data_IF_793155944321
#
_entry.id   IF_793155944321
#
_cell.length_a   1.000
_cell.length_b   1.000
_cell.length_c   1.000
_cell.angle_alpha   90.00
_cell.angle_beta   90.00
_cell.angle_gamma   90.00
#
_symmetry.space_group_name_H-M   'P 1'
#
loop_
_entity.id
_entity.type
_entity.pdbx_description
1 polymer ?
#
# COMPACT_ATOMS: atom_id res chain seq x y z
N UNK A 1 2.06 -19.72 -19.41
CA UNK A 1 1.63 -18.85 -18.36
C UNK A 1 0.67 -17.67 -18.84
N UNK A 2 -0.48 -17.91 -18.03
CA UNK A 2 -1.41 -17.06 -18.14
C UNK A 2 -0.90 -15.57 -17.98
N UNK A 3 -1.63 -14.35 -18.78
CA UNK A 3 -0.54 -13.23 -18.24
C UNK A 3 -0.67 -13.11 -16.77
N UNK A 4 -2.18 -12.88 -16.57
CA UNK A 4 -2.73 -13.18 -15.27
C UNK A 4 -1.71 -13.45 -13.90
N UNK A 5 -0.88 -15.09 -14.00
CA UNK A 5 -0.37 -15.44 -13.32
C UNK A 5 0.63 -14.71 -13.19
N UNK A 6 1.17 -14.63 -13.83
CA UNK A 6 2.42 -14.00 -14.18
C UNK A 6 2.80 -12.23 -13.40
N UNK A 7 1.84 -11.49 -13.97
CA UNK A 7 1.80 -10.07 -12.79
C UNK A 7 1.15 -10.31 -11.56
N UNK A 8 0.34 -11.16 -11.02
CA UNK A 8 -0.12 -11.23 -9.64
C UNK A 8 0.99 -11.66 -9.44
N UNK A 9 2.19 -12.60 -9.45
CA UNK A 9 3.37 -12.92 -9.14
C UNK A 9 4.14 -11.48 -8.71
N UNK A 10 4.40 -10.90 -9.75
CA UNK A 10 5.07 -9.81 -10.16
C UNK A 10 4.36 -8.77 -8.62
N UNK A 11 3.00 -8.36 -8.60
CA UNK A 11 2.66 -7.78 -7.66
C UNK A 11 2.73 -8.16 -6.27
N UNK A 12 2.70 -8.81 -6.01
CA UNK A 12 3.61 -9.77 -4.26
C UNK A 12 4.61 -9.66 -4.41
N UNK A 13 5.31 -10.05 -5.12
CA UNK A 13 7.14 -10.11 -5.16
C UNK A 13 7.40 -8.54 -4.72
N UNK A 14 6.73 -7.40 -5.49
CA UNK A 14 6.81 -6.14 -5.03
C UNK A 14 6.54 -6.17 -3.54
N UNK A 15 5.46 -6.35 -3.16
CA UNK A 15 5.41 -6.07 -1.57
C UNK A 15 6.24 -7.06 -0.78
N UNK A 16 6.48 -8.29 -0.94
CA UNK A 16 7.31 -9.04 -0.31
C UNK A 16 8.69 -9.00 -0.38
N UNK A 17 9.44 -8.30 -1.11
CA UNK A 17 10.59 -8.09 -1.52
C UNK A 17 11.38 -7.40 -0.50
N UNK A 18 12.66 -7.05 -0.31
CA UNK A 18 13.15 -6.47 0.78
C UNK A 18 13.41 -4.57 -0.43
N UNK A 19 13.01 -4.90 -1.77
CA UNK A 19 13.56 -3.47 -2.27
C UNK A 19 12.15 -2.97 -1.74
N UNK A 20 10.95 -3.14 -1.65
CA UNK A 20 9.69 -2.47 -1.33
C UNK A 20 9.51 -2.18 0.26
N UNK A 21 10.59 -1.88 1.07
CA UNK A 21 11.10 -1.53 2.52
C UNK A 21 9.71 -0.17 2.32
N UNK A 22 9.45 0.21 1.70
CA UNK A 22 8.87 1.58 1.65
C UNK A 22 6.95 1.22 1.72
N UNK A 23 7.26 0.76 1.01
CA UNK A 23 5.27 -0.19 0.88
C UNK A 23 5.19 -0.60 2.45
N UNK A 24 6.58 -1.86 2.91
CA UNK A 24 6.51 -2.68 4.50
C UNK A 24 6.23 -1.71 5.80
N UNK A 25 7.10 -0.50 5.74
CA UNK A 25 7.18 0.63 6.29
C UNK A 25 5.96 1.29 6.73
N UNK A 26 4.87 1.63 5.16
CA UNK A 26 3.88 2.79 5.30
C UNK A 26 2.71 1.45 5.90
N UNK A 27 2.43 0.76 5.40
CA UNK A 27 1.64 -0.42 6.10
C UNK A 27 2.11 -0.29 7.61
N UNK A 28 3.44 -0.76 7.96
CA UNK A 28 3.59 -0.82 9.43
C UNK A 28 2.99 0.41 10.25
N UNK A 29 3.59 1.43 9.61
CA UNK A 29 3.12 2.87 10.26
C UNK A 29 1.26 2.70 9.75
N UNK A 30 0.99 2.34 8.74
CA UNK A 30 -1.03 2.72 8.86
C UNK A 30 -1.14 1.50 9.54
N UNK A 31 -1.19 0.68 10.25
CA UNK A 31 -1.47 -0.69 10.76
C UNK A 31 -0.99 -0.10 12.58
N UNK A 32 0.05 0.52 12.70
CA UNK A 32 1.00 0.69 14.64
C UNK A 32 -0.56 1.13 15.05
N UNK A 33 -1.42 1.76 14.85
CA UNK A 33 -2.72 2.24 16.14
C UNK A 33 -3.74 1.19 15.76
N UNK A 34 -3.44 0.52 15.29
CA UNK A 34 -5.21 -0.56 15.15
C UNK A 34 -4.79 -2.01 15.84
N UNK A 35 -6.14 -2.48 16.25
CA UNK A 35 -5.69 -3.74 16.99
C UNK A 35 -6.55 -4.78 16.17
N UNK A 36 -6.43 -5.66 16.54
CA UNK A 36 -6.99 -6.97 15.49
C UNK A 36 -8.87 -7.20 15.30
N UNK A 37 -9.45 -6.59 16.33
CA UNK A 37 -10.65 -6.44 16.22
C UNK A 37 -11.03 -4.97 15.30
N UNK A 38 -10.17 -3.97 14.83
CA UNK A 38 -10.30 -3.43 13.89
C UNK A 38 -9.60 -3.85 12.40
N UNK A 39 -9.53 -4.72 12.17
CA UNK A 39 -9.44 -5.17 10.80
C UNK A 39 -9.85 -5.13 9.65
N UNK A 40 -11.33 -4.67 9.56
CA UNK A 40 -12.05 -4.06 8.71
C UNK A 40 -11.82 -2.75 8.40
N UNK A 41 -11.10 -2.27 9.25
CA UNK A 41 -11.16 -0.19 9.21
C UNK A 41 -9.64 -0.49 7.99
N UNK A 42 -8.38 -1.14 8.62
CA UNK A 42 -7.17 -1.56 7.92
C UNK A 42 -7.73 -2.19 6.38
N UNK A 43 -7.75 -3.03 6.40
CA UNK A 43 -8.43 -3.84 5.01
C UNK A 43 -9.18 -2.05 4.12
N UNK A 44 -9.85 -1.79 4.70
CA UNK A 44 -10.68 -0.21 3.86
C UNK A 44 -9.34 0.60 3.54
N UNK A 45 -8.47 0.55 4.38
CA UNK A 45 -7.15 1.29 4.02
C UNK A 45 -5.91 0.54 3.19
N UNK A 46 -6.01 -0.41 2.89
CA UNK A 46 -5.06 -1.13 2.09
C UNK A 46 -5.81 -0.57 0.91
N UNK A 47 -7.04 -1.26 0.26
CA UNK A 47 -7.86 -1.03 -0.18
C UNK A 47 -7.61 0.18 -1.37
N UNK A 48 -7.98 1.44 0.06
CA UNK A 48 -7.59 2.65 -0.69
C UNK A 48 -6.39 3.30 -1.43
N UNK A 49 -5.27 2.25 -0.50
CA UNK A 49 -4.26 3.15 -0.52
C UNK A 49 -3.78 2.18 -2.20
N UNK A 50 -4.32 0.29 -2.58
CA UNK A 50 -4.13 0.03 -3.89
C UNK A 50 -5.00 0.90 -5.00
N UNK A 51 -5.88 0.79 -4.76
CA UNK A 51 -6.86 1.99 -5.44
C UNK A 51 -6.10 3.20 -6.38
N UNK A 52 -5.81 4.33 -5.32
CA UNK A 52 -4.48 5.24 -5.16
C UNK A 52 -3.16 4.42 -6.52
N UNK A 53 -2.73 3.51 -6.02
CA UNK A 53 -1.32 3.03 -6.52
C UNK A 53 -1.94 2.37 -8.47
N UNK A 54 -2.68 1.31 -8.06
CA UNK A 54 -3.19 1.50 -9.48
C UNK A 54 -3.77 2.15 -10.39
N UNK A 55 -4.60 3.40 -10.01
CA UNK A 55 -4.78 5.02 -10.56
C UNK A 55 -3.81 5.35 -11.14
N UNK A 56 -2.34 5.66 -10.58
CA UNK A 56 -1.09 6.60 -10.85
C UNK A 56 -0.56 5.52 -11.79
N UNK A 57 -0.18 4.26 -11.40
CA UNK A 57 0.50 3.17 -12.43
C UNK A 57 0.14 3.18 -13.74
N UNK A 58 -1.54 3.30 -13.72
CA UNK A 58 -1.74 3.03 -15.13
C UNK A 58 -1.60 3.97 -15.69
N UNK A 59 -1.87 5.27 -15.16
CA UNK A 59 -1.79 6.84 -15.69
C UNK A 59 -0.42 6.83 -16.84
N UNK A 60 0.57 6.64 -15.65
CA UNK A 60 1.85 6.39 -15.72
C UNK A 60 2.44 5.65 -16.91
N UNK A 61 1.97 4.62 -16.85
CA UNK A 61 2.18 3.14 -18.29
C UNK A 61 1.74 3.63 -19.66
N UNK A 62 0.32 4.64 -19.33
CA UNK A 62 -0.01 4.88 -20.81
C UNK A 62 0.65 6.37 -21.13
N UNK A 63 1.53 6.58 -20.39
CA UNK A 63 2.59 8.12 -20.25
C UNK A 63 1.73 9.27 -20.18
N UNK A 64 0.52 9.35 -19.42
CA UNK A 64 -0.14 10.40 -19.25
C UNK A 64 0.30 11.12 -18.55
N UNK A 65 0.87 10.42 -17.15
CA UNK A 65 1.65 11.23 -16.15
C UNK A 65 2.80 10.88 -16.10
N UNK A 66 3.70 11.86 -16.10
CA UNK A 66 5.49 11.62 -15.94
C UNK A 66 5.65 11.99 -14.90
N UNK A 67 6.31 11.77 -13.59
CA UNK A 67 7.32 12.38 -12.50
C UNK A 67 8.10 11.79 -12.40
N UNK A 68 9.57 12.95 -12.10
CA UNK A 68 10.76 12.82 -11.56
C UNK A 68 10.97 12.04 -11.08
N UNK A 69 12.04 10.63 -11.00
CA UNK A 69 12.26 9.64 -9.97
C UNK A 69 12.15 10.40 -8.83
N UNK A 70 13.87 11.18 -8.84
CA UNK A 70 13.89 11.80 -7.68
C UNK A 70 12.77 12.53 -6.38
N UNK A 71 11.79 13.27 -7.36
CA UNK A 71 10.07 13.46 -6.33
C UNK A 71 9.84 12.26 -5.67
N UNK A 72 9.62 11.39 -6.70
CA UNK A 72 8.64 10.20 -5.97
C UNK A 72 9.37 9.74 -4.99
N UNK A 73 10.91 9.25 -5.11
CA UNK A 73 11.81 8.96 -4.42
C UNK A 73 11.80 9.42 -2.71
N UNK A 74 11.99 11.06 -2.81
CA UNK A 74 11.72 11.50 -1.55
C UNK A 74 10.16 11.67 -1.41
N UNK A 75 8.79 11.59 -1.92
CA UNK A 75 8.02 12.04 -1.82
C UNK A 75 7.25 10.43 -0.54
N UNK A 76 7.98 9.24 -1.08
CA UNK A 76 6.99 8.26 -0.42
C UNK A 76 7.67 8.07 0.86
N UNK A 77 8.93 8.23 1.70
CA UNK A 77 9.19 8.39 2.64
C UNK A 77 8.61 9.81 3.51
N UNK A 78 8.19 10.91 2.88
CA UNK A 78 7.80 12.04 3.05
C UNK A 78 5.82 11.51 3.88
N UNK A 79 5.25 10.60 3.26
CA UNK A 79 4.33 10.10 3.60
C UNK A 79 4.14 8.90 4.66
N UNK A 80 5.51 8.14 4.64
CA UNK A 80 5.48 7.42 5.78
C UNK A 80 5.71 8.06 7.18
N UNK A 81 6.71 8.96 7.17
CA UNK A 81 6.75 10.12 8.24
C UNK A 81 5.48 10.69 8.45
N UNK A 82 5.03 11.46 7.99
CA UNK A 82 3.39 11.82 7.65
C UNK A 82 2.60 10.82 8.31
N UNK A 83 2.18 9.84 8.18
CA UNK A 83 1.03 8.64 8.50
C UNK A 83 1.79 8.56 10.33
N UNK A 84 3.61 8.26 10.25
CA UNK A 84 3.63 8.16 11.73
C UNK A 84 3.63 8.81 12.69
N UNK A 85 4.05 10.36 12.19
CA UNK A 85 3.42 11.64 13.11
C UNK A 85 1.55 11.36 13.15
N UNK A 86 0.93 11.84 12.12
CA UNK A 86 -0.34 11.33 12.44
C UNK A 86 -0.91 10.85 13.74
N UNK A 87 -0.58 9.22 13.65
CA UNK A 87 -0.67 8.25 14.80
C UNK A 87 -0.23 8.91 15.77
N UNK A 88 0.53 9.71 16.31
CA UNK A 88 1.08 9.62 17.77
C UNK A 88 0.05 11.24 17.98
N UNK A 89 -0.56 11.66 17.20
CA UNK A 89 -1.65 12.79 17.44
C UNK A 89 -2.68 12.15 17.34
N UNK A 90 -3.40 10.89 17.54
CA UNK A 90 -4.56 10.29 17.17
C UNK A 90 -4.77 9.35 18.55
N UNK A 91 -5.80 10.34 19.17
CA UNK A 91 -6.20 10.11 20.70
C UNK A 91 -7.08 9.25 20.63
N UNK A 92 -8.25 9.01 19.83
CA UNK A 92 -9.75 8.17 19.32
C UNK A 92 -9.82 8.37 18.26
N UNK A 93 -10.33 7.12 17.95
CA UNK A 93 -11.20 6.42 16.85
C UNK A 93 -12.66 7.16 16.69
N UNK A 94 -12.68 8.47 15.67
CA UNK A 94 -13.73 9.27 15.26
C UNK A 94 -14.22 8.28 13.36
N UNK A 95 -15.21 8.58 13.62
CA UNK A 95 -15.83 8.63 12.52
C UNK A 95 -15.11 9.63 11.23
N UNK A 96 -15.04 10.58 11.41
CA UNK A 96 -13.84 11.74 11.14
C UNK A 96 -12.78 11.55 11.08
N UNK A 97 -12.03 10.79 12.09
CA UNK A 97 -10.36 10.21 12.16
C UNK A 97 -10.59 9.22 11.04
N UNK A 98 -11.23 7.82 10.44
CA UNK A 98 -11.52 7.26 9.94
C UNK A 98 -11.74 7.76 8.93
N UNK A 99 -12.06 8.54 8.45
CA UNK A 99 -12.53 8.82 6.82
C UNK A 99 -11.26 10.28 6.89
N UNK A 100 -10.50 10.40 7.56
CA UNK A 100 -9.25 11.89 6.67
C UNK A 100 -7.74 10.20 7.11
N UNK A 101 -7.74 9.39 6.94
CA UNK A 101 -7.01 8.15 7.57
C UNK A 101 -7.49 7.55 5.74
N UNK A 102 -8.35 7.61 5.62
CA UNK A 102 -9.04 6.35 4.26
C UNK A 102 -8.03 7.70 3.12
N UNK A 103 -8.39 8.86 3.22
CA UNK A 103 -8.00 9.76 1.74
C UNK A 103 -6.54 9.77 2.14
N UNK A 104 -5.92 10.05 3.23
CA UNK A 104 -4.87 9.81 3.31
C UNK A 104 -3.88 8.44 2.62
N UNK A 105 -4.52 7.85 3.19
CA UNK A 105 -4.27 5.73 2.63
C UNK A 105 -4.18 6.29 1.04
N UNK A 106 -5.17 6.84 0.22
CA UNK A 106 -5.59 7.22 -1.14
C UNK A 106 -4.63 7.95 -1.87
N UNK A 107 -4.37 8.93 -1.56
CA UNK A 107 -3.28 10.12 -1.43
C UNK A 107 -1.85 9.46 -2.17
N UNK A 108 -1.61 8.96 -0.89
CA UNK A 108 -0.40 8.21 -0.14
C UNK A 108 0.16 7.16 -1.15
N UNK A 109 -1.34 5.92 -1.72
CA UNK A 109 -1.24 5.44 -2.86
C UNK A 109 -0.94 5.71 -4.31
N UNK A 110 -1.50 7.14 -4.51
CA UNK A 110 -1.24 7.80 -5.72
C UNK A 110 0.32 7.90 -5.97
N UNK A 111 1.31 8.38 -4.74
CA UNK A 111 2.09 8.63 -5.07
C UNK A 111 3.44 7.87 -4.44
N UNK A 112 3.05 6.36 -4.58
CA UNK A 112 3.66 5.05 -4.54
C UNK A 112 3.38 4.51 -5.89
N UNK A 113 2.61 4.78 -6.63
CA UNK A 113 2.19 4.48 -7.45
C UNK A 113 2.93 4.47 -8.58
N UNK A 114 3.39 5.80 -8.50
CA UNK A 114 4.20 6.60 -9.30
C UNK A 114 5.87 6.08 -9.25
N UNK A 115 5.84 5.03 -7.90
CA UNK A 115 7.58 4.80 -7.65
C UNK A 115 7.83 3.49 -8.60
N UNK A 116 6.82 3.06 -8.49
CA UNK A 116 7.05 1.33 -9.13
C UNK A 116 6.97 1.71 -11.16
N UNK A 117 5.95 2.45 -11.10
CA UNK A 117 5.48 2.74 -12.24
C UNK A 117 7.23 2.21 -13.94
N UNK A 118 8.02 3.63 -13.49
CA UNK A 118 9.29 3.28 -14.75
C UNK A 118 9.91 1.53 -14.57
N UNK A 119 9.36 1.26 -13.37
CA UNK A 119 10.09 -0.53 -13.82
C UNK A 119 9.09 -1.31 -14.45
N UNK A 120 7.45 -1.44 -13.93
CA UNK A 120 6.81 -2.69 -14.61
C UNK A 120 6.63 -1.69 -16.41
N UNK A 121 6.65 -0.43 -16.64
CA UNK A 121 6.51 0.35 -17.53
C UNK A 121 6.99 -0.24 -18.91
N UNK A 122 7.48 -0.28 -19.17
CA UNK A 122 8.15 -1.40 -20.11
C UNK A 122 7.74 -2.76 -20.41
N UNK A 123 7.72 -3.31 -19.55
CA UNK A 123 6.46 -4.95 -19.67
C UNK A 123 5.04 -4.84 -19.65
N UNK A 124 4.37 -3.78 -19.32
CA UNK A 124 3.16 -3.89 -19.17
C UNK A 124 2.78 -3.02 -20.83
N UNK A 125 3.40 -2.10 -21.16
CA UNK A 125 3.69 -1.22 -22.22
C UNK A 125 3.73 -1.96 -23.86
N UNK A 126 4.30 -2.62 -23.43
CA UNK A 126 4.60 -4.30 -24.86
C UNK A 126 3.40 -5.18 -24.86
N UNK A 127 2.65 -5.58 -23.04
CA UNK A 127 1.95 -6.79 -23.44
C UNK A 127 0.46 -6.38 -24.26
N UNK A 128 -0.24 -7.35 -24.93
CA UNK A 128 -1.29 -6.81 -25.66
C UNK A 128 -2.54 -7.12 -24.12
N UNK A 129 -2.75 -7.46 -23.74
CA UNK A 129 -3.17 -7.53 -22.70
C UNK A 129 -3.11 -6.47 -21.33
N UNK A 130 -2.39 -5.71 -21.74
CA UNK A 130 -2.27 -4.19 -20.71
C UNK A 130 -3.29 -4.38 -19.59
N UNK A 131 -4.51 -4.54 -19.90
CA UNK A 131 -5.62 -4.36 -18.76
C UNK A 131 -5.61 -5.25 -17.69
N UNK A 132 -5.93 -7.17 -18.16
CA UNK A 132 -5.48 -7.95 -17.12
C UNK A 132 -4.29 -8.24 -16.81
N UNK A 133 -3.16 -7.84 -17.37
CA UNK A 133 -1.63 -7.58 -16.72
C UNK A 133 -2.04 -6.36 -15.36
N UNK A 134 -2.29 -5.20 -15.67
CA UNK A 134 -2.62 -4.71 -14.48
C UNK A 134 -3.83 -4.84 -13.10
N UNK A 135 -4.24 -5.50 -13.71
CA UNK A 135 -5.29 -6.08 -12.89
C UNK A 135 -4.80 -7.38 -12.39
N UNK A 136 -3.72 -7.99 -12.81
CA UNK A 136 -3.21 -9.26 -12.13
C UNK A 136 -2.47 -8.70 -11.44
N UNK A 137 -1.72 -7.58 -11.11
CA UNK A 137 -0.42 -6.97 -10.71
C UNK A 137 -0.80 -6.57 -9.19
N UNK A 138 -1.95 -5.66 -9.58
CA UNK A 138 -2.84 -5.16 -8.88
C UNK A 138 -3.53 -6.01 -7.29
N UNK A 139 -4.31 -6.94 -7.57
CA UNK A 139 -4.81 -8.28 -7.02
C UNK A 139 -3.47 -8.93 -6.41
N UNK A 140 -2.34 -9.24 -6.95
CA UNK A 140 -1.03 -9.63 -6.21
C UNK A 140 -0.62 -8.72 -5.15
N UNK A 141 -0.27 -7.33 -5.39
CA UNK A 141 -0.22 -6.49 -4.79
C UNK A 141 -1.16 -6.37 -3.60
N UNK A 142 -2.09 -6.33 -3.45
CA UNK A 142 -3.50 -6.28 -2.66
C UNK A 142 -3.17 -7.39 -1.68
N UNK A 143 -3.22 -8.42 -2.11
CA UNK A 143 -2.88 -10.10 -1.70
C UNK A 143 -2.21 -9.98 -0.54
N UNK A 144 -0.85 -9.63 -1.04
CA UNK A 144 0.48 -9.38 -0.45
C UNK A 144 0.45 -8.73 0.71
N UNK A 145 -0.56 -6.93 0.55
CA UNK A 145 -0.62 -6.23 1.52
C UNK A 145 -1.05 -6.74 2.72
N UNK A 146 -2.42 -7.25 2.50
CA UNK A 146 -3.25 -8.26 3.23
C UNK A 146 -2.39 -9.21 3.89
N UNK A 147 -1.49 -10.14 3.55
CA UNK A 147 -0.89 -11.35 4.10
C UNK A 147 0.02 -10.16 5.73
N UNK A 148 0.79 -9.17 5.05
CA UNK A 148 1.68 -8.34 5.62
C UNK A 148 0.65 -7.37 6.65
N UNK A 149 -0.34 -6.95 6.45
CA UNK A 149 -1.29 -6.68 7.61
C UNK A 149 -1.62 -7.50 8.63
N UNK A 150 -2.43 -8.80 8.36
CA UNK A 150 -2.57 -9.77 8.90
C UNK A 150 -1.60 -9.80 9.93
N UNK A 151 -0.32 -10.79 9.59
CA UNK A 151 0.83 -10.61 10.50
C UNK A 151 1.20 -9.61 11.36
N UNK A 152 1.47 -8.04 10.70
CA UNK A 152 1.16 -7.25 11.92
C UNK A 152 0.07 -6.81 13.09
N UNK A 153 -1.14 -7.12 12.91
CA UNK A 153 -2.10 -7.24 13.85
C UNK A 153 -2.22 -8.48 14.40
N UNK A 154 -2.16 -9.75 14.11
CA UNK A 154 -1.95 -10.78 14.72
C UNK A 154 -0.53 -10.49 16.00
N UNK A 155 0.77 -10.03 15.54
CA UNK A 155 1.55 -9.53 16.30
C UNK A 155 1.24 -8.24 17.59
N UNK A 156 0.88 -7.78 16.87
CA UNK A 156 0.43 -6.47 18.08
C UNK A 156 -0.43 -7.39 19.20
N UNK A 157 -1.22 -8.09 18.44
CA UNK A 157 -2.08 -8.90 19.33
C UNK A 157 -1.69 -9.52 20.64
N UNK A 158 -0.68 -10.41 20.02
CA UNK A 158 0.31 -11.11 20.81
C UNK A 158 0.99 -10.26 22.01
N UNK A 159 1.32 -9.21 21.41
CA UNK A 159 2.52 -8.03 22.43
C UNK A 159 1.26 -7.77 23.58
N UNK A 160 -0.01 -7.38 22.86
CA UNK A 160 -0.81 -6.33 23.84
C UNK A 160 -0.90 -7.26 24.72
N UNK A 161 -1.41 -8.77 24.58
CA UNK A 161 -1.73 -9.92 25.43
C UNK A 161 -0.93 -9.66 26.24
N UNK A 162 0.18 -9.94 25.71
CA UNK A 162 1.47 -10.77 26.49
C UNK A 162 2.08 -9.63 28.13
N UNK A 163 2.03 -8.30 27.53
CA UNK A 163 2.34 -7.68 28.65
C UNK A 163 1.13 -7.03 29.19
N UNK A 164 -0.13 -7.52 29.36
CA UNK A 164 -1.06 -6.99 29.87
C UNK A 164 -1.19 -5.63 29.52
N UNK A 165 -1.04 -4.86 28.35
CA UNK A 165 -0.96 -3.20 28.32
C UNK A 165 -2.57 -3.52 27.86
N UNK A 166 -3.47 -2.88 28.64
CA UNK A 166 -5.10 -2.46 28.64
C UNK A 166 -4.79 -1.25 27.83
N UNK A 167 -4.98 -1.25 26.86
CA UNK A 167 -5.56 0.05 26.33
C UNK A 167 -6.87 0.28 26.12
#
# INVERSE_FOLDING_TARGET
MSDFKFYFGLGWEHIMSWDALDHLLFIAALAAIYLLKDWKQVLVLVTAFTIGHSLTLALSVMNIIQVSGAWVEFLIPCTIVITAISNLFQKQFTPKSIRINYFLALFFGLIHGLGFANSIRFMLAKDQSFGMGLFGFNVGLEVGQIVVVATLLLVTQALVSSFKFQR
#
